data_IF_288004359028
#
_entry.id   IF_288004359028
#
_cell.length_a   1.000
_cell.length_b   1.000
_cell.length_c   1.000
_cell.angle_alpha   90.00
_cell.angle_beta   90.00
_cell.angle_gamma   90.00
#
_symmetry.space_group_name_H-M   'P 1'
#
loop_
_entity.id
_entity.type
_entity.pdbx_description
1 polymer ?
#
# COMPACT_ATOMS: atom_id res chain seq x y z
N UNK A 1 38.81 10.23 9.67
CA UNK A 1 38.12 11.28 8.50
C UNK A 1 37.43 9.72 7.65
N UNK A 2 38.42 8.90 6.71
CA UNK A 2 38.16 8.40 5.52
C UNK A 2 36.93 7.14 6.33
N UNK A 3 36.90 6.39 7.58
CA UNK A 3 36.12 5.86 7.80
C UNK A 3 34.48 6.57 7.74
N UNK A 4 34.36 7.58 8.40
CA UNK A 4 33.08 8.24 8.39
C UNK A 4 32.46 8.64 7.28
N UNK A 5 33.32 8.99 6.53
CA UNK A 5 33.08 9.42 4.45
C UNK A 5 32.45 8.15 3.98
N UNK A 6 32.96 6.88 4.04
CA UNK A 6 32.70 5.79 3.66
C UNK A 6 31.10 5.55 4.25
N UNK A 7 30.86 5.69 5.83
CA UNK A 7 29.57 5.60 6.26
C UNK A 7 28.71 6.05 6.07
N UNK A 8 28.73 7.28 5.70
CA UNK A 8 27.91 8.46 5.55
C UNK A 8 27.65 8.24 3.87
N UNK A 9 28.80 7.85 3.00
CA UNK A 9 27.99 6.90 1.85
C UNK A 9 27.30 6.19 1.39
N UNK A 10 27.65 5.17 2.45
CA UNK A 10 26.62 3.74 2.49
C UNK A 10 25.24 3.85 3.23
N UNK A 11 25.51 4.94 4.06
CA UNK A 11 23.94 5.18 4.84
C UNK A 11 23.38 6.14 3.16
N UNK A 12 23.85 7.26 2.57
CA UNK A 12 23.17 8.11 1.40
C UNK A 12 22.85 6.93 0.33
N UNK A 13 23.61 5.95 0.12
CA UNK A 13 23.57 5.16 -1.18
C UNK A 13 22.19 4.27 -0.65
N UNK A 14 22.21 3.49 0.81
CA UNK A 14 20.86 2.53 1.46
C UNK A 14 19.68 4.24 0.96
N UNK A 15 19.68 4.93 1.42
CA UNK A 15 18.72 5.78 1.73
C UNK A 15 18.16 6.20 0.16
N UNK A 16 19.48 6.26 -0.67
CA UNK A 16 18.24 6.71 -1.93
C UNK A 16 17.97 5.40 -2.83
N UNK A 17 18.55 4.28 -2.52
CA UNK A 17 17.87 3.12 -2.66
C UNK A 17 16.42 2.68 -2.04
N UNK A 18 16.17 3.19 -1.05
CA UNK A 18 15.27 2.88 -0.46
C UNK A 18 14.08 4.28 -0.91
N UNK A 19 14.22 5.00 -1.38
CA UNK A 19 13.25 6.09 -1.99
C UNK A 19 12.87 5.37 -3.30
N UNK A 20 14.02 5.35 -4.67
CA UNK A 20 13.33 4.18 -5.53
C UNK A 20 12.73 3.03 -5.37
N UNK A 21 13.20 2.35 -4.42
CA UNK A 21 12.13 0.80 -4.01
C UNK A 21 10.67 1.72 -3.73
N UNK A 22 10.69 2.19 -2.91
CA UNK A 22 9.46 3.13 -2.16
C UNK A 22 8.23 3.35 -3.63
N UNK A 23 9.40 3.95 -4.49
CA UNK A 23 8.76 4.52 -5.68
C UNK A 23 8.26 3.75 -6.47
N UNK A 24 8.76 2.68 -6.99
CA UNK A 24 8.30 1.53 -7.53
C UNK A 24 7.39 0.85 -6.66
N UNK A 25 7.47 0.90 -5.46
CA UNK A 25 6.48 0.19 -4.85
C UNK A 25 4.56 1.53 -5.49
N UNK A 26 5.12 2.19 -4.93
CA UNK A 26 3.86 3.24 -4.96
C UNK A 26 3.04 3.51 -6.75
N UNK A 27 3.87 3.18 -7.23
CA UNK A 27 3.80 3.15 -8.88
C UNK A 27 2.58 1.61 -9.19
N UNK A 28 3.31 0.92 -8.64
CA UNK A 28 2.52 -0.25 -8.47
C UNK A 28 1.50 -0.56 -7.75
N UNK A 29 1.26 0.30 -6.75
CA UNK A 29 0.14 0.32 -6.07
C UNK A 29 -1.31 1.20 -6.52
N UNK A 30 -0.78 1.78 -7.39
CA UNK A 30 -1.73 3.08 -8.07
C UNK A 30 -2.92 2.38 -8.57
N UNK A 31 -2.72 1.47 -9.77
CA UNK A 31 -3.46 0.78 -9.72
C UNK A 31 -4.16 -0.13 -8.55
N UNK A 32 -4.19 -0.56 -7.71
CA UNK A 32 -4.65 -1.19 -6.88
C UNK A 32 -6.42 -0.83 -7.06
N UNK A 33 -6.76 0.75 -6.51
CA UNK A 33 -8.04 1.06 -5.97
C UNK A 33 -9.09 1.22 -7.60
N UNK A 34 -8.82 1.12 -8.83
CA UNK A 34 -9.40 1.03 -10.09
C UNK A 34 -9.75 -0.64 -9.94
N UNK A 35 -8.77 -1.30 -9.95
CA UNK A 35 -8.96 -2.46 -10.00
C UNK A 35 -9.53 -3.66 -9.36
N UNK A 36 -9.38 -2.85 -7.72
CA UNK A 36 -10.62 -3.40 -6.58
C UNK A 36 -11.80 -2.81 -6.87
N UNK A 37 -12.13 -1.44 -7.68
CA UNK A 37 -13.62 -0.84 -8.00
C UNK A 37 -14.19 -1.90 -8.87
N UNK A 38 -13.16 -2.54 -10.08
CA UNK A 38 -14.12 -2.65 -11.24
C UNK A 38 -13.59 -4.45 -10.98
N UNK A 39 -12.58 -5.13 -10.19
CA UNK A 39 -13.50 -6.42 -9.56
C UNK A 39 -14.92 -6.68 -8.92
N UNK A 40 -14.88 -5.14 -7.78
CA UNK A 40 -16.37 -5.78 -7.37
C UNK A 40 -17.41 -5.12 -7.89
N UNK A 41 -17.70 -5.05 -9.35
CA UNK A 41 -18.80 -4.66 -9.74
C UNK A 41 -19.49 -5.62 -9.92
N UNK A 42 -18.79 -6.81 -10.06
CA UNK A 42 -19.00 -7.84 -10.37
C UNK A 42 -18.45 -9.29 -9.25
N UNK A 43 -18.02 -9.14 -8.42
CA UNK A 43 -17.36 -10.33 -7.51
C UNK A 43 -17.30 -9.54 -6.29
N UNK A 44 -17.86 -10.86 -5.19
CA UNK A 44 -17.96 -10.68 -3.94
C UNK A 44 -17.09 -10.25 -3.47
N UNK A 45 -16.67 -8.58 -2.57
CA UNK A 45 -15.35 -8.21 -1.79
C UNK A 45 -14.32 -9.14 -1.12
N UNK A 46 -15.24 -10.22 -0.63
CA UNK A 46 -14.25 -10.95 0.47
C UNK A 46 -13.24 -12.47 -0.92
N UNK A 47 -14.79 -12.35 -1.93
CA UNK A 47 -13.89 -12.99 -2.54
C UNK A 47 -12.80 -12.40 -3.06
N UNK A 48 -12.46 -11.15 -3.98
CA UNK A 48 -11.71 -10.25 -4.46
C UNK A 48 -10.41 -10.05 -3.22
N UNK A 49 -11.09 -9.87 -1.97
CA UNK A 49 -9.89 -10.15 -1.09
C UNK A 49 -9.06 -11.30 -0.71
N UNK A 50 -9.48 -12.46 -0.40
CA UNK A 50 -9.58 -13.90 -0.70
C UNK A 50 -8.02 -14.28 -1.55
N UNK A 51 -9.07 -14.40 -2.95
CA UNK A 51 -8.66 -14.77 -4.38
C UNK A 51 -7.41 -14.02 -4.22
N UNK A 52 -6.85 -12.92 -4.50
CA UNK A 52 -5.51 -11.91 -4.84
C UNK A 52 -4.67 -12.13 -3.62
N UNK A 53 -5.01 -12.49 -2.39
CA UNK A 53 -3.86 -13.47 -1.21
C UNK A 53 -3.61 -14.61 -1.30
N UNK A 54 -4.67 -15.77 -1.77
CA UNK A 54 -4.32 -16.95 -2.49
C UNK A 54 -3.42 -16.93 -3.38
N UNK A 55 -3.53 -15.93 -4.51
CA UNK A 55 -2.54 -16.11 -5.65
C UNK A 55 -1.03 -15.13 -5.30
N UNK A 56 -1.31 -14.23 -4.24
CA UNK A 56 0.50 -14.05 -3.19
C UNK A 56 0.71 -14.71 -2.80
N UNK A 57 -0.07 -15.49 -2.08
CA UNK A 57 0.37 -16.59 -0.99
C UNK A 57 0.85 -17.90 -1.63
N UNK A 58 0.04 -18.26 -2.91
CA UNK A 58 1.10 -19.37 -3.45
C UNK A 58 2.24 -18.82 -3.92
N UNK A 59 2.34 -17.83 -5.05
CA UNK A 59 3.36 -17.01 -5.55
C UNK A 59 4.65 -17.35 -4.55
N UNK A 60 4.42 -16.86 -3.36
CA UNK A 60 5.40 -16.75 -2.15
C UNK A 60 6.13 -17.52 -1.73
N UNK A 61 4.94 -18.86 -1.45
CA UNK A 61 5.41 -19.89 -1.05
C UNK A 61 6.08 -20.62 -2.41
N UNK A 62 5.59 -20.59 -3.28
CA UNK A 62 6.72 -21.06 -4.47
C UNK A 62 7.76 -20.64 -4.36
N UNK A 63 8.29 -19.32 -4.57
CA UNK A 63 9.73 -18.22 -4.27
C UNK A 63 10.32 -18.75 -2.95
N UNK A 64 9.63 -18.29 -1.59
CA UNK A 64 10.43 -19.14 -0.36
C UNK A 64 10.84 -20.86 -0.34
N UNK A 65 9.95 -22.00 -1.18
CA UNK A 65 10.64 -23.07 -1.06
C UNK A 65 11.89 -23.28 -2.41
N UNK A 66 11.85 -22.08 -3.17
CA UNK A 66 12.94 -22.25 -4.45
C UNK A 66 14.36 -21.52 -3.71
N UNK A 67 14.02 -20.43 -3.16
CA UNK A 67 15.27 -20.35 -2.18
C UNK A 67 15.53 -20.36 -1.44
N UNK A 68 14.81 -21.64 -0.88
CA UNK A 68 15.15 -21.99 0.37
C UNK A 68 15.04 -21.49 2.08
N UNK A 69 14.43 -20.63 2.00
CA UNK A 69 14.33 -19.28 2.84
C UNK A 69 14.28 -19.60 4.71
N UNK A 70 14.61 -19.24 5.11
CA UNK A 70 14.41 -20.07 6.31
C UNK A 70 12.95 -19.57 7.09
N UNK A 71 12.21 -20.56 8.30
CA UNK A 71 11.07 -20.19 8.27
C UNK A 71 11.60 -19.12 9.92
N UNK A 72 10.12 -18.36 9.62
CA UNK A 72 10.20 -17.10 10.66
C UNK A 72 10.54 -17.49 12.11
N UNK A 73 10.79 -16.99 13.25
CA UNK A 73 11.46 -17.25 14.52
C UNK A 73 10.03 -16.64 15.01
N UNK A 74 9.82 -17.93 16.49
CA UNK A 74 8.63 -17.05 17.06
C UNK A 74 8.28 -15.65 17.35
N UNK A 75 9.34 -14.98 17.62
CA UNK A 75 9.49 -13.84 17.72
C UNK A 75 9.11 -12.40 16.86
N UNK A 76 9.39 -13.59 15.66
CA UNK A 76 8.71 -12.76 14.36
C UNK A 76 7.26 -12.83 13.67
N UNK A 77 6.74 -14.17 14.71
CA UNK A 77 5.35 -14.21 14.36
C UNK A 77 4.55 -13.63 14.52
N UNK A 78 4.58 -12.75 15.56
CA UNK A 78 3.67 -11.99 15.76
C UNK A 78 3.26 -10.22 14.85
N UNK A 79 4.71 -9.59 14.82
CA UNK A 79 5.11 -8.81 13.97
C UNK A 79 4.12 -9.35 12.37
N UNK A 80 4.55 -10.97 11.73
CA UNK A 80 3.88 -11.26 10.79
C UNK A 80 2.69 -11.06 10.74
N UNK A 81 1.97 -11.48 11.86
CA UNK A 81 0.66 -11.73 11.97
C UNK A 81 0.09 -10.27 11.96
N UNK A 82 0.66 -9.13 12.32
CA UNK A 82 -0.19 -7.50 12.30
C UNK A 82 0.10 -7.32 10.99
N UNK A 83 0.89 -7.67 9.72
CA UNK A 83 1.53 -7.71 8.65
C UNK A 83 0.31 -8.23 7.85
N UNK A 84 -0.18 -9.55 8.48
CA UNK A 84 -0.35 -10.51 7.55
C UNK A 84 -2.40 -9.95 7.87
N UNK A 85 -2.60 -9.68 9.22
CA UNK A 85 -3.70 -9.15 9.34
C UNK A 85 -4.48 -7.26 8.87
N UNK A 86 -3.64 -6.67 8.89
CA UNK A 86 -3.34 -5.69 8.50
C UNK A 86 -3.51 -5.37 7.11
N UNK A 87 -2.19 -5.65 6.76
CA UNK A 87 -2.15 -5.03 5.28
C UNK A 87 -2.10 -6.20 4.10
N UNK A 88 -2.68 -7.89 4.28
CA UNK A 88 -3.17 -8.98 3.18
C UNK A 88 -4.73 -8.85 3.44
N UNK A 89 -5.59 -9.08 4.50
CA UNK A 89 -6.82 -8.93 5.00
C UNK A 89 -7.14 -7.94 5.31
N UNK A 90 -6.94 -6.94 6.12
CA UNK A 90 -7.62 -5.87 6.45
C UNK A 90 -8.26 -4.59 5.65
N UNK A 91 -6.67 -3.96 5.62
CA UNK A 91 -7.05 -2.85 4.36
C UNK A 91 -7.82 -3.56 2.92
N UNK A 92 -7.30 -4.59 2.25
CA UNK A 92 -7.80 -4.95 1.46
C UNK A 92 -9.43 -4.92 0.87
N UNK A 93 -9.87 -5.87 2.42
CA UNK A 93 -11.21 -6.07 2.47
C UNK A 93 -11.90 -5.01 3.30
N UNK A 94 -11.78 -3.86 4.10
CA UNK A 94 -12.38 -2.55 4.04
C UNK A 94 -12.30 -2.25 3.72
N UNK A 95 -11.43 -1.93 2.39
CA UNK A 95 -11.55 -0.77 1.39
C UNK A 95 -12.37 -1.44 0.17
N UNK A 96 -12.38 -2.93 0.06
CA UNK A 96 -13.19 -3.70 -1.04
C UNK A 96 -14.70 -3.45 -0.79
N UNK A 97 -15.12 -3.25 0.61
CA UNK A 97 -16.23 -3.56 1.36
C UNK A 97 -16.82 -1.83 1.24
N UNK A 98 -16.20 -0.93 1.65
CA UNK A 98 -16.01 0.37 1.70
C UNK A 98 -16.71 1.02 0.30
N UNK A 99 -15.46 0.70 -0.73
CA UNK A 99 -16.25 1.06 -2.20
C UNK A 99 -17.77 0.39 -3.22
N UNK A 100 -18.00 -0.49 -2.23
CA UNK A 100 -19.33 -0.72 -2.15
C UNK A 100 -20.59 0.48 -1.91
N UNK A 101 -20.06 0.99 -1.00
CA UNK A 101 -20.77 2.59 -0.36
C UNK A 101 -20.31 3.85 -0.99
N UNK A 102 -19.03 3.94 -1.13
CA UNK A 102 -17.98 5.33 -1.62
C UNK A 102 -17.87 5.20 -3.21
N UNK A 103 -17.99 6.28 -3.95
CA UNK A 103 -16.75 5.81 -4.76
C UNK A 103 -15.50 5.87 -4.84
N UNK A 104 -14.56 5.64 -6.53
CA UNK A 104 -13.30 5.76 -5.92
C UNK A 104 -12.61 6.74 -5.61
N UNK A 105 -13.31 7.91 -6.19
CA UNK A 105 -12.99 9.33 -6.10
C UNK A 105 -12.91 9.16 -4.54
N UNK A 106 -14.25 9.38 -3.69
CA UNK A 106 -14.04 9.42 -2.32
C UNK A 106 -13.09 8.94 -1.85
N UNK A 107 -13.08 7.84 -2.16
CA UNK A 107 -11.79 6.55 -0.91
C UNK A 107 -10.64 7.55 -1.25
N UNK A 108 -9.95 8.47 -2.41
CA UNK A 108 -8.90 8.99 -2.21
C UNK A 108 -8.57 9.83 -1.00
N UNK A 109 -9.50 10.59 -0.43
CA UNK A 109 -9.66 11.49 0.98
C UNK A 109 -8.92 10.56 1.86
N UNK A 110 -9.24 9.20 2.15
CA UNK A 110 -8.79 8.46 2.86
C UNK A 110 -7.36 8.09 2.23
N UNK A 111 -7.20 8.10 1.36
CA UNK A 111 -5.65 7.26 0.87
C UNK A 111 -4.38 8.51 1.06
N UNK A 112 -5.10 9.53 1.24
CA UNK A 112 -4.54 10.91 1.54
C UNK A 112 -4.18 11.21 2.89
N UNK A 113 -4.99 10.31 4.05
CA UNK A 113 -4.27 10.57 4.85
C UNK A 113 -3.01 8.77 5.81
N UNK A 114 -3.14 8.09 4.75
CA UNK A 114 -2.28 7.00 4.80
C UNK A 114 -1.06 6.88 5.29
N UNK A 115 -0.23 8.43 4.77
CA UNK A 115 1.06 8.90 4.60
C UNK A 115 1.33 8.87 6.21
N UNK A 116 0.20 9.81 6.95
CA UNK A 116 0.52 10.44 8.13
C UNK A 116 -0.16 8.94 8.98
N UNK A 117 -1.08 7.97 8.94
CA UNK A 117 -0.88 7.43 9.61
C UNK A 117 0.16 6.35 9.24
N UNK A 118 0.67 6.26 8.87
CA UNK A 118 2.05 5.44 8.42
C UNK A 118 3.23 6.29 9.20
N UNK A 119 3.51 7.19 9.16
CA UNK A 119 4.21 8.11 10.32
C UNK A 119 3.80 8.09 11.35
N UNK A 120 2.40 8.30 11.82
CA UNK A 120 2.49 8.34 13.08
C UNK A 120 2.73 6.51 13.61
N UNK A 121 2.73 5.51 13.40
CA UNK A 121 2.99 3.91 13.42
C UNK A 121 4.71 3.99 13.58
N UNK A 122 5.12 4.63 12.69
CA UNK A 122 7.09 5.05 12.23
C UNK A 122 7.18 4.82 13.76
N UNK A 123 6.92 6.34 14.56
CA UNK A 123 7.26 6.56 15.39
C UNK A 123 6.78 5.81 16.90
N UNK A 124 5.39 5.41 16.99
CA UNK A 124 5.07 4.07 17.87
C UNK A 124 5.91 2.77 17.66
N UNK A 125 5.53 2.33 16.81
CA UNK A 125 6.07 1.06 16.48
C UNK A 125 7.86 0.96 15.97
N UNK A 126 8.16 1.54 15.21
CA UNK A 126 9.61 1.85 14.26
C UNK A 126 10.22 2.53 15.29
N UNK A 127 9.79 3.34 16.21
CA UNK A 127 10.65 3.95 17.17
C UNK A 127 11.67 5.00 16.16
N UNK A 128 11.39 5.89 15.31
CA UNK A 128 11.70 6.96 14.47
C UNK A 128 11.19 8.17 14.99
N UNK A 129 12.46 9.09 14.76
CA UNK A 129 11.81 10.36 15.65
C UNK A 129 11.98 11.40 14.73
N UNK A 130 11.12 11.29 13.83
CA UNK A 130 11.13 12.55 12.50
C UNK A 130 11.21 14.49 13.22
N UNK A 131 12.15 15.04 12.50
CA UNK A 131 11.69 16.35 13.03
C UNK A 131 10.59 17.47 12.91
N UNK A 132 10.09 18.16 13.71
CA UNK A 132 8.85 18.66 13.64
C UNK A 132 8.19 19.10 12.19
N UNK A 133 9.38 19.82 11.66
CA UNK A 133 9.12 20.19 10.02
C UNK A 133 8.82 19.25 9.29
N UNK A 134 8.90 17.69 9.50
CA UNK A 134 8.29 16.92 8.90
C UNK A 134 7.06 16.56 8.68
N UNK A 135 6.62 16.39 10.16
CA UNK A 135 5.32 17.24 10.17
C UNK A 135 4.58 18.33 9.99
N UNK A 136 5.02 19.10 9.48
CA UNK A 136 4.05 20.27 8.51
C UNK A 136 4.39 19.81 7.43
N UNK A 137 5.17 19.59 6.60
CA UNK A 137 4.96 18.58 4.94
C UNK A 137 4.12 17.76 4.84
N UNK A 138 4.30 16.79 5.91
CA UNK A 138 3.25 15.51 5.90
C UNK A 138 1.84 15.93 6.06
N UNK A 139 1.35 16.98 7.21
CA UNK A 139 0.15 17.34 7.54
C UNK A 139 -0.62 18.31 5.77
N UNK A 140 0.18 19.60 5.60
CA UNK A 140 0.05 19.54 4.47
C UNK A 140 -0.25 19.21 3.11
N UNK A 141 0.71 18.27 2.69
CA UNK A 141 0.73 16.87 1.85
C UNK A 141 -0.45 16.31 1.70
N UNK A 142 -1.00 15.74 2.99
CA UNK A 142 -2.46 15.30 3.23
C UNK A 142 -3.85 15.86 2.88
N UNK A 143 -3.47 17.43 3.62
CA UNK A 143 -4.49 18.38 3.30
C UNK A 143 -4.81 18.58 1.50
N UNK A 144 -3.56 18.81 1.22
CA UNK A 144 -3.77 19.12 -0.80
C UNK A 144 -4.39 18.01 -0.58
N UNK A 145 -3.72 16.42 -0.95
CA UNK A 145 -4.48 15.30 -1.66
C UNK A 145 -5.87 15.37 -1.14
N UNK A 146 -6.48 15.07 0.34
CA UNK A 146 -7.51 15.46 0.61
C UNK A 146 -8.58 16.53 0.04
N UNK A 147 -7.76 17.52 -0.23
CA UNK A 147 -8.94 19.01 -0.72
C UNK A 147 -9.11 18.71 -2.37
N UNK A 148 -8.11 18.36 -2.90
CA UNK A 148 -8.07 17.87 -4.16
C UNK A 148 -9.27 16.75 -4.26
N UNK A 149 -9.38 15.60 -3.47
CA UNK A 149 -10.02 14.33 -3.75
C UNK A 149 -11.69 15.02 -3.40
N UNK A 150 -12.03 15.59 -2.36
CA UNK A 150 -12.79 16.17 -2.03
C UNK A 150 -13.62 17.34 -3.36
N UNK A 151 -12.47 17.98 -3.91
CA UNK A 151 -13.31 19.29 -5.20
C UNK A 151 -13.12 17.96 -6.27
N UNK A 152 -13.27 16.36 -6.31
CA UNK A 152 -13.73 15.41 -6.98
C UNK A 152 -14.64 15.12 -7.34
N UNK A 153 -15.18 15.85 -6.13
CA UNK A 153 -16.66 14.97 -5.99
C UNK A 153 -16.92 13.49 -5.30
N UNK A 154 -18.04 13.24 -5.43
CA UNK A 154 -18.18 11.62 -4.73
C UNK A 154 -19.22 11.22 -3.86
N UNK A 155 -20.18 10.22 -3.97
CA UNK A 155 -20.94 9.59 -2.79
C UNK A 155 -20.54 9.50 -1.64
N UNK A 156 -20.81 10.17 -0.66
CA UNK A 156 -20.30 9.38 1.26
C UNK A 156 -21.49 8.78 1.36
N UNK A 157 -21.02 8.03 2.18
CA UNK A 157 -21.30 7.38 3.13
C UNK A 157 -21.09 6.94 4.54
N UNK A 158 -21.79 6.82 5.94
CA UNK A 158 -21.35 6.92 7.38
C UNK A 158 -20.25 5.63 7.18
N UNK A 159 -20.65 4.07 6.58
CA UNK A 159 -20.56 3.23 6.71
C UNK A 159 -19.22 3.09 5.56
N UNK A 160 -19.10 3.24 4.64
CA UNK A 160 -18.17 3.54 3.51
C UNK A 160 -16.78 4.15 4.21
N UNK A 161 -17.52 5.46 5.07
CA UNK A 161 -16.10 6.12 5.63
C UNK A 161 -15.59 5.69 6.65
N UNK A 162 -16.03 4.84 7.48
CA UNK A 162 -16.12 3.99 9.07
C UNK A 162 -14.90 3.19 8.54
N UNK A 163 -15.33 2.16 7.12
CA UNK A 163 -14.41 1.21 6.87
C UNK A 163 -13.17 1.66 6.28
N UNK A 164 -13.39 2.92 5.86
CA UNK A 164 -11.86 3.41 5.20
C UNK A 164 -11.16 3.81 6.11
N UNK A 165 -11.29 4.63 7.35
CA UNK A 165 -10.70 5.16 8.22
C UNK A 165 -9.71 3.85 8.72
N UNK A 166 -10.77 2.90 9.49
CA UNK A 166 -10.40 1.58 9.71
C UNK A 166 -9.05 0.91 8.91
N UNK A 167 -9.31 0.86 7.88
CA UNK A 167 -8.59 -0.04 6.73
C UNK A 167 -7.37 0.73 6.60
N UNK A 168 -7.78 2.39 6.98
CA UNK A 168 -6.21 3.22 6.87
C UNK A 168 -5.33 2.85 7.93
N UNK A 169 -5.84 2.73 8.67
CA UNK A 169 -5.06 2.80 10.16
C UNK A 169 -4.47 1.57 10.53
N UNK A 170 -5.54 0.76 9.64
CA UNK A 170 -4.90 -1.16 9.75
C UNK A 170 -3.53 -1.20 8.84
N UNK A 171 -3.84 -0.32 7.86
CA UNK A 171 -2.66 -0.51 6.86
C UNK A 171 -1.16 0.40 7.17
N UNK A 172 -1.63 1.46 8.00
CA UNK A 172 -0.29 2.15 7.97
C UNK A 172 0.19 1.53 9.56
N UNK A 173 -0.08 0.56 10.47
CA UNK A 173 0.19 0.21 11.43
C UNK A 173 1.32 -1.21 10.77
N UNK A 174 0.46 -1.76 9.71
CA UNK A 174 1.12 -2.54 9.02
C UNK A 174 1.80 -2.55 7.86
N UNK A 175 2.08 -0.99 7.38
CA UNK A 175 3.45 -0.73 6.84
C UNK A 175 4.99 -0.53 8.01
N UNK A 176 4.38 -0.14 9.26
CA UNK A 176 5.27 0.13 10.49
C UNK A 176 5.98 -1.18 10.64
N UNK A 177 5.55 -2.15 10.84
CA UNK A 177 5.43 -3.64 11.34
C UNK A 177 6.48 -4.10 10.59
N UNK A 178 5.75 -3.78 9.28
CA UNK A 178 6.51 -4.92 8.28
C UNK A 178 7.87 -4.22 7.78
N UNK A 179 7.82 -2.77 7.76
CA UNK A 179 8.91 -2.49 7.81
C UNK A 179 10.35 -2.70 8.78
N UNK A 180 9.92 -2.35 9.79
CA UNK A 180 11.12 -2.89 11.16
C UNK A 180 11.29 -4.28 10.69
N UNK A 181 10.41 -5.32 10.75
CA UNK A 181 10.78 -6.50 10.45
C UNK A 181 11.73 -6.87 9.45
N UNK A 182 11.34 -5.98 8.12
CA UNK A 182 12.10 -5.96 6.91
C UNK A 182 13.75 -5.88 7.03
N UNK A 183 14.15 -5.05 8.16
CA UNK A 183 15.44 -4.95 8.26
C UNK A 183 15.84 -5.97 8.64
N UNK A 184 15.31 -6.91 9.72
CA UNK A 184 16.00 -8.43 10.04
C UNK A 184 15.60 -9.61 9.00
N UNK A 185 14.31 -9.78 8.28
CA UNK A 185 14.45 -10.58 7.41
C UNK A 185 14.46 -10.50 5.90
N UNK A 186 14.12 -9.33 5.29
CA UNK A 186 14.25 -8.69 4.42
C UNK A 186 12.52 -8.22 3.65
N UNK A 187 12.53 -7.25 2.48
CA UNK A 187 11.14 -6.92 2.40
C UNK A 187 10.20 -8.28 1.78
N UNK A 188 11.14 -8.71 0.60
CA UNK A 188 10.47 -9.61 0.02
C UNK A 188 9.96 -11.14 0.84
N UNK A 189 10.98 -11.33 2.27
CA UNK A 189 10.49 -12.23 2.71
C UNK A 189 9.31 -12.14 3.97
N UNK A 190 9.41 -10.98 4.29
CA UNK A 190 8.25 -10.28 4.94
C UNK A 190 6.52 -10.53 4.55
N UNK A 191 6.62 -10.00 3.51
CA UNK A 191 5.80 -10.15 2.66
C UNK A 191 4.77 -11.65 2.33
N UNK A 192 6.10 -12.22 1.60
CA UNK A 192 6.36 -13.61 1.68
C UNK A 192 5.25 -14.25 2.36
N UNK A 193 6.19 -14.08 3.96
CA UNK A 193 5.52 -14.68 4.84
C UNK A 193 4.41 -14.80 5.03
N UNK A 194 3.55 -13.56 5.19
CA UNK A 194 2.53 -12.53 5.72
C UNK A 194 1.50 -13.36 4.89
N UNK A 195 1.78 -13.58 3.97
CA UNK A 195 0.68 -13.87 2.44
C UNK A 195 0.44 -15.36 2.88
N UNK A 196 1.93 -16.06 2.79
CA UNK A 196 1.66 -17.95 3.39
C UNK A 196 0.95 -17.81 4.48
N UNK A 197 1.06 -16.93 5.94
CA UNK A 197 0.25 -16.86 6.99
C UNK A 197 -1.08 -17.18 6.78
N UNK A 198 -1.58 -16.16 5.61
CA UNK A 198 -3.07 -16.02 5.43
C UNK A 198 -3.71 -16.94 5.05
N UNK A 199 -3.07 -18.31 4.02
CA UNK A 199 -3.33 -19.39 3.04
C UNK A 199 -4.38 -19.81 4.20
N UNK A 200 -4.26 -19.92 5.20
CA UNK A 200 -4.96 -20.91 5.91
C UNK A 200 -6.81 -20.82 6.15
N UNK A 201 -6.98 -19.05 5.74
CA UNK A 201 -7.93 -18.59 5.68
C UNK A 201 -8.74 -18.23 4.63
N UNK A 202 -7.25 -17.29 3.71
CA UNK A 202 -7.46 -16.89 2.18
C UNK A 202 -8.04 -17.87 1.30
N UNK A 203 -7.44 -19.04 1.82
CA UNK A 203 -7.79 -20.51 0.18
C UNK A 203 -9.28 -20.85 0.47
N UNK A 204 -9.69 -21.60 1.93
CA UNK A 204 -11.20 -21.45 1.98
C UNK A 204 -12.16 -20.94 1.61
N UNK A 205 -11.90 -19.38 1.95
CA UNK A 205 -12.80 -18.24 2.27
C UNK A 205 -12.91 -18.34 0.21
N UNK A 206 -11.79 -18.21 -0.33
CA UNK A 206 -11.94 -18.06 -1.51
C UNK A 206 -12.74 -18.95 -2.20
N UNK A 207 -12.61 -20.23 -1.82
CA UNK A 207 -13.80 -21.21 -2.65
C UNK A 207 -14.64 -21.29 -2.06
N UNK A 208 -15.07 -20.89 -1.10
CA UNK A 208 -16.30 -20.60 -0.16
C UNK A 208 -17.38 -19.25 -0.87
N UNK A 209 -16.65 -18.63 -1.65
CA UNK A 209 -17.07 -17.19 -1.85
C UNK A 209 -16.99 -17.14 -3.45
N UNK A 210 -16.19 -17.88 -4.02
CA UNK A 210 -16.23 -18.14 -5.42
C UNK A 210 -17.62 -17.77 -6.36
N UNK A 211 -17.79 -17.35 -7.58
CA UNK A 211 -19.15 -17.08 -8.35
C UNK A 211 -19.48 -18.46 -8.69
N UNK A 212 -21.01 -18.58 -8.36
CA UNK A 212 -21.37 -19.65 -9.21
C UNK A 212 -21.53 -19.75 -10.18
N UNK A 213 -21.11 -18.53 -11.22
CA UNK A 213 -21.02 -18.52 -12.64
C UNK A 213 -19.98 -17.62 -13.53
N UNK A 214 -18.99 -18.48 -12.81
CA UNK A 214 -17.79 -17.50 -13.31
C UNK A 214 -17.38 -17.19 -15.09
N UNK A 215 -17.90 -18.05 -15.86
CA UNK A 215 -18.14 -17.58 -17.04
C UNK A 215 -18.83 -16.06 -17.20
N UNK A 216 -19.64 -15.87 -16.74
CA UNK A 216 -20.57 -14.42 -16.95
C UNK A 216 -19.58 -13.46 -16.18
N UNK A 217 -18.69 -13.10 -15.60
CA UNK A 217 -17.69 -12.52 -15.50
C UNK A 217 -16.79 -12.08 -16.40
N UNK A 218 -16.70 -10.60 -16.48
CA UNK A 218 -16.01 -10.08 -17.39
C UNK A 218 -14.40 -10.37 -17.41
N UNK A 219 -13.58 -10.66 -17.87
CA UNK A 219 -12.26 -10.81 -18.43
C UNK A 219 -11.80 -9.45 -17.56
N UNK A 220 -12.21 -8.18 -17.30
CA UNK A 220 -11.74 -6.98 -16.96
C UNK A 220 -11.53 -7.37 -15.77
N UNK A 221 -12.58 -7.69 -14.88
CA UNK A 221 -12.57 -7.85 -13.62
C UNK A 221 -11.57 -9.33 -13.27
N UNK A 222 -11.14 -10.23 -13.77
CA UNK A 222 -10.45 -11.41 -13.92
C UNK A 222 -9.00 -10.65 -13.60
N UNK A 223 -8.53 -10.00 -14.77
CA UNK A 223 -7.46 -9.05 -14.99
C UNK A 223 -7.22 -8.14 -13.79
N UNK A 224 -8.20 -7.54 -13.34
CA UNK A 224 -8.16 -6.82 -11.71
C UNK A 224 -7.76 -7.75 -10.85
N UNK A 225 -8.45 -8.74 -10.83
CA UNK A 225 -8.23 -9.65 -9.20
C UNK A 225 -6.73 -10.30 -9.75
N UNK A 226 -6.28 -10.64 -10.79
CA UNK A 226 -4.91 -11.14 -11.10
C UNK A 226 -3.84 -10.09 -11.21
N UNK A 227 -4.17 -8.86 -11.41
CA UNK A 227 -2.88 -7.34 -10.76
C UNK A 227 -3.29 -7.47 -9.41
N UNK A 228 -4.58 -7.81 -8.66
CA UNK A 228 -4.19 -7.33 -7.40
C UNK A 228 -3.65 -8.03 -6.65
N UNK A 229 -3.26 -9.44 -6.81
CA UNK A 229 -2.56 -10.42 -6.44
C UNK A 229 -1.23 -10.73 -6.73
N UNK A 230 -0.85 -10.43 -8.15
CA UNK A 230 0.42 -10.79 -8.58
C UNK A 230 1.07 -9.46 -8.52
N UNK A 231 1.14 -7.84 -8.55
CA UNK A 231 1.27 -6.85 -8.83
C UNK A 231 1.43 -6.36 -7.35
N UNK A 232 -0.44 -5.68 -7.20
CA UNK A 232 -0.57 -5.18 -5.78
C UNK A 232 0.12 -6.09 -4.56
N UNK A 233 -0.35 -7.44 -4.55
CA UNK A 233 -0.18 -7.56 -3.03
C UNK A 233 1.20 -8.28 -2.69
N UNK A 234 1.80 -8.73 -3.85
CA UNK A 234 3.05 -9.42 -4.09
C UNK A 234 3.88 -8.44 -4.36
N UNK A 235 4.76 -8.14 -5.48
CA UNK A 235 5.68 -7.32 -6.19
C UNK A 235 5.77 -6.10 -5.56
N UNK A 236 4.73 -5.45 -5.73
CA UNK A 236 4.46 -4.24 -4.84
C UNK A 236 4.80 -4.14 -3.26
N UNK A 237 4.57 -4.79 -2.98
CA UNK A 237 5.13 -5.12 -1.41
C UNK A 237 6.83 -5.45 -1.29
N UNK A 238 7.13 -6.34 -1.73
CA UNK A 238 8.39 -6.38 -2.16
C UNK A 238 9.13 -5.06 -2.27
N UNK A 239 8.93 -4.50 -3.10
CA UNK A 239 9.90 -2.83 -3.35
C UNK A 239 9.31 -1.89 -1.95
N UNK A 240 7.57 -1.86 -1.45
CA UNK A 240 7.37 -1.09 -0.70
C UNK A 240 8.37 -1.63 0.61
N UNK A 241 8.34 -2.97 1.30
CA UNK A 241 8.67 -3.11 2.31
C UNK A 241 10.19 -2.20 2.76
N UNK A 242 11.17 -2.86 1.47
CA UNK A 242 12.48 -2.94 1.06
C UNK A 242 12.92 -1.52 1.28
N UNK A 243 11.90 -0.43 0.28
CA UNK A 243 11.84 1.10 0.40
C UNK A 243 11.67 1.62 1.39
N UNK A 244 11.09 1.31 2.37
CA UNK A 244 10.45 1.81 3.68
C UNK A 244 11.76 1.22 5.05
N UNK A 245 12.14 0.16 4.73
CA UNK A 245 13.52 -0.36 5.54
C UNK A 245 14.73 0.60 5.46
N UNK A 246 14.82 0.54 4.32
CA UNK A 246 16.07 1.17 3.62
C UNK A 246 16.27 2.85 3.84
N UNK A 247 14.71 3.38 3.72
CA UNK A 247 14.81 4.87 3.38
C UNK A 247 14.13 5.43 4.71
N UNK A 248 13.62 4.53 5.45
CA UNK A 248 12.63 5.85 6.72
C UNK A 248 11.67 5.27 6.36
N UNK A 249 10.90 4.56 7.58
CA UNK A 249 9.58 4.45 7.35
C UNK A 249 8.62 5.92 7.02
N UNK A 250 8.63 6.67 7.82
CA UNK A 250 8.23 7.70 8.11
C UNK A 250 8.10 8.48 6.97
N UNK A 251 9.45 8.87 6.16
CA UNK A 251 10.49 9.61 5.28
C UNK A 251 9.28 9.25 3.96
N UNK A 252 9.93 7.58 3.65
CA UNK A 252 9.72 6.91 2.27
C UNK A 252 8.13 6.56 2.49
N UNK A 253 7.21 6.62 3.43
CA UNK A 253 6.15 6.62 3.50
C UNK A 253 5.09 7.93 2.86
N UNK A 254 5.93 8.69 2.48
CA UNK A 254 5.08 9.91 2.13
C UNK A 254 4.68 10.16 0.55
N UNK A 255 5.69 8.89 0.28
CA UNK A 255 5.42 8.80 -1.56
C UNK A 255 4.16 8.33 -1.83
N UNK A 256 3.60 7.65 -0.49
CA UNK A 256 2.05 7.41 -1.06
C UNK A 256 1.02 8.81 -1.49
N UNK A 257 1.48 9.97 -0.94
CA UNK A 257 0.97 11.17 -0.97
C UNK A 257 1.18 10.88 -2.95
N UNK A 258 1.90 10.54 -3.50
CA UNK A 258 2.06 10.48 -5.06
C UNK A 258 0.63 9.55 -5.69
N UNK A 259 0.12 8.64 -4.99
CA UNK A 259 -0.46 7.28 -5.69
C UNK A 259 -1.82 7.71 -6.06
N UNK A 260 -2.47 8.73 -5.92
CA UNK A 260 -3.88 8.95 -6.23
C UNK A 260 -3.69 9.87 -7.64
N UNK A 261 -2.36 10.41 -7.66
CA UNK A 261 -2.22 11.40 -9.00
C UNK A 261 -1.65 9.94 -10.13
N UNK A 262 -1.06 9.03 -9.78
CA UNK A 262 -0.76 7.76 -10.64
C UNK A 262 -1.90 7.12 -11.31
N UNK A 263 -2.38 6.94 -9.92
CA UNK A 263 -4.01 6.01 -10.62
C UNK A 263 -4.95 7.47 -11.35
N UNK A 264 -4.84 8.12 -10.83
CA UNK A 264 -5.78 9.27 -11.90
C UNK A 264 -5.26 9.28 -13.34
N UNK A 265 -3.68 9.54 -13.30
CA UNK A 265 -3.17 9.30 -14.67
C UNK A 265 -3.33 8.04 -15.59
N UNK A 266 -3.23 6.93 -14.81
CA UNK A 266 -3.37 5.87 -15.38
C UNK A 266 -5.09 5.44 -16.22
N UNK A 267 -5.56 5.91 -15.23
CA UNK A 267 -6.94 6.05 -15.63
C UNK A 267 -6.83 6.86 -16.91
N UNK A 268 -6.89 8.03 -16.96
CA UNK A 268 -6.69 9.26 -17.72
C UNK A 268 -5.81 8.71 -19.44
N UNK A 269 -4.68 7.91 -19.16
CA UNK A 269 -4.54 7.04 -20.11
C UNK A 269 -5.25 5.92 -20.45
N UNK A 270 -5.93 5.08 -19.70
CA UNK A 270 -6.61 3.74 -20.36
C UNK A 270 -7.57 4.32 -21.18
N UNK A 271 -8.74 5.56 -20.60
CA UNK A 271 -10.14 5.66 -20.68
C UNK A 271 -9.68 6.78 -21.57
N UNK A 272 -8.94 7.47 -22.14
CA UNK A 272 -8.74 8.43 -23.09
C UNK A 272 -8.59 10.11 -22.29
N UNK A 273 -9.18 10.03 -20.99
CA UNK A 273 -9.89 11.21 -20.22
C UNK A 273 -8.58 12.40 -20.09
N UNK A 274 -8.98 13.49 -20.59
CA UNK A 274 -8.29 14.60 -19.76
C UNK A 274 -7.98 14.61 -19.13
N UNK A 275 -6.38 14.91 -18.47
CA UNK A 275 -5.70 15.49 -17.36
C UNK A 275 -6.24 17.21 -17.00
N UNK A 276 -6.75 17.49 -15.75
CA UNK A 276 -7.07 18.88 -15.58
C UNK A 276 -5.49 19.78 -15.16
N UNK A 277 -5.59 20.65 -15.88
CA UNK A 277 -4.51 21.70 -15.09
C UNK A 277 -4.44 21.70 -13.72
N UNK A 278 -5.87 22.07 -12.85
CA UNK A 278 -5.62 21.75 -11.46
C UNK A 278 -4.76 20.52 -11.17
N UNK A 279 -5.22 19.02 -11.59
CA UNK A 279 -4.51 17.61 -11.09
C UNK A 279 -2.71 18.25 -11.29
N UNK A 280 -2.48 19.04 -12.39
CA UNK A 280 -0.86 19.42 -12.64
C UNK A 280 -0.23 20.22 -11.49
N UNK A 281 -1.26 20.81 -11.13
CA UNK A 281 -0.51 22.21 -9.93
C UNK A 281 -0.49 21.86 -8.60
N UNK A 282 -2.17 20.83 -8.14
CA UNK A 282 -1.89 19.86 -7.15
C UNK A 282 -0.83 18.97 -6.63
N UNK A 283 -0.22 18.14 -8.04
CA UNK A 283 0.71 17.58 -8.55
C UNK A 283 1.91 17.57 -7.50
N UNK A 284 2.22 19.09 -8.17
CA UNK A 284 3.37 19.53 -8.33
C UNK A 284 3.29 20.17 -6.58
N UNK A 285 2.19 21.07 -5.79
CA UNK A 285 2.62 20.80 -4.60
C UNK A 285 2.10 19.67 -3.40
N UNK A 286 1.80 18.70 -4.12
CA UNK A 286 2.38 17.61 -3.09
C UNK A 286 4.01 17.03 -3.60
N UNK A 287 4.27 17.04 -4.65
CA UNK A 287 5.98 16.58 -4.77
C UNK A 287 6.72 17.24 -4.14
N UNK A 288 6.79 18.98 -3.96
CA UNK A 288 7.31 19.84 -2.68
C UNK A 288 7.15 19.35 -1.59
N UNK A 289 6.03 19.01 -1.17
CA UNK A 289 5.70 18.46 0.40
C UNK A 289 6.25 16.68 0.33
N UNK A 290 6.15 16.18 -0.23
CA UNK A 290 7.10 14.80 -0.52
C UNK A 290 8.73 15.53 -0.24
N UNK A 291 9.37 16.09 -1.04
CA UNK A 291 10.28 17.03 -1.31
C UNK A 291 10.97 17.31 0.08
N UNK A 292 10.19 18.12 0.75
CA UNK A 292 10.78 18.82 1.90
C UNK A 292 10.39 17.42 3.50
N UNK A 293 9.11 16.82 3.05
CA UNK A 293 9.41 15.66 4.46
C UNK A 293 10.76 14.72 4.04
N UNK A 294 11.22 13.89 3.01
CA UNK A 294 12.72 13.89 3.04
C UNK A 294 13.56 14.41 3.43
N UNK A 295 13.49 15.84 3.65
CA UNK A 295 14.68 16.42 3.97
C UNK A 295 14.66 16.45 5.38
N UNK A 296 13.29 16.46 6.08
CA UNK A 296 13.44 16.60 7.59
C UNK A 296 12.84 15.29 8.00
N UNK A 297 12.74 14.16 7.54
CA UNK A 297 12.06 12.85 7.73
C UNK A 297 13.32 11.97 8.69
#
# INVERSE_FOLDING_TARGET
MKQATVLESIEQSSSTSGWINGFIGVLLFSGSMPATKVAVLELDPIFVTTARAAIAGILALICLLTFKEKRPTKAQLMPLAIVAVGGVIGFPLLSALALQHITSAHSLVYLGILPMSTAVFAVLRGGEKPKSIFWLFSILGSLIVIGFAVLQGGTSSPVGNVLMLIAILLCGLSYAEGAKLSKSLGGWQVISWAVVLSLPVSLPMMFLTAPSHPELISTNAWVGVAYLGVFSMFIGFVFWYKGLAQGGIASVGQLQLLQPFFGLALAASLLNEHVSSNMILVTLGVILCVAGSKKFG
#
